data_IF_887066201432
#
_entry.id   IF_887066201432
#
_cell.length_a   1.000
_cell.length_b   1.000
_cell.length_c   1.000
_cell.angle_alpha   90.00
_cell.angle_beta   90.00
_cell.angle_gamma   90.00
#
_symmetry.space_group_name_H-M   'P 1'
#
loop_
_entity.id
_entity.type
_entity.pdbx_description
1 polymer ?
#
# COMPACT_ATOMS: atom_id res chain seq x y z
N UNK A 1 -0.40 -7.01 -23.17
CA UNK A 1 0.05 -6.42 -24.18
C UNK A 1 0.24 -4.92 -23.09
N UNK A 2 -0.43 -4.35 -22.19
CA UNK A 2 0.07 -3.54 -21.86
C UNK A 2 1.52 -3.09 -20.78
N UNK A 3 1.35 -4.56 -19.94
CA UNK A 3 2.83 -4.90 -19.78
C UNK A 3 4.19 -5.18 -20.05
N UNK A 4 4.27 -5.42 -21.70
CA UNK A 4 5.53 -5.12 -22.38
C UNK A 4 5.37 -3.86 -22.78
N UNK A 5 4.05 -2.84 -22.84
CA UNK A 5 4.72 -1.43 -23.31
C UNK A 5 5.42 -0.87 -21.92
N UNK A 6 4.82 -1.38 -20.86
CA UNK A 6 5.25 -0.18 -19.63
C UNK A 6 6.73 -0.16 -19.03
N UNK A 7 7.27 -1.35 -20.21
CA UNK A 7 8.72 -1.66 -19.73
C UNK A 7 9.93 -1.02 -20.20
N UNK A 8 9.38 0.11 -21.20
CA UNK A 8 10.04 1.65 -21.85
C UNK A 8 9.39 2.91 -21.34
N UNK A 9 10.41 2.68 -20.26
CA UNK A 9 9.84 3.54 -18.99
C UNK A 9 10.14 5.21 -19.83
N UNK A 10 10.53 5.31 -20.82
CA UNK A 10 10.94 6.53 -21.56
C UNK A 10 9.82 7.41 -21.88
N UNK A 11 8.49 6.67 -21.78
CA UNK A 11 6.88 7.19 -22.32
C UNK A 11 5.97 6.89 -21.77
N UNK A 12 6.38 7.40 -20.30
CA UNK A 12 5.00 7.41 -18.81
C UNK A 12 3.64 7.91 -19.40
N UNK A 13 3.94 9.17 -20.22
CA UNK A 13 2.79 10.28 -20.49
C UNK A 13 2.06 9.13 -21.59
N UNK A 14 2.85 8.58 -22.81
CA UNK A 14 1.70 7.64 -23.82
C UNK A 14 1.10 6.68 -22.81
N UNK A 15 1.66 5.75 -21.85
CA UNK A 15 1.46 4.80 -21.17
C UNK A 15 0.40 4.99 -20.54
N UNK A 16 -0.04 6.07 -20.03
CA UNK A 16 -0.77 6.73 -19.28
C UNK A 16 -2.19 6.80 -20.07
N UNK A 17 -1.94 7.58 -21.40
CA UNK A 17 -2.82 7.73 -22.44
C UNK A 17 -4.06 6.37 -23.31
N UNK A 18 -2.88 5.56 -23.67
CA UNK A 18 -3.05 3.91 -23.45
C UNK A 18 -3.82 2.99 -22.59
N UNK A 19 -3.52 3.46 -21.19
CA UNK A 19 -3.87 3.28 -20.24
C UNK A 19 -5.81 3.45 -20.40
N UNK A 20 -5.83 4.77 -20.19
CA UNK A 20 -7.30 5.69 -20.39
C UNK A 20 -8.26 5.19 -21.90
N UNK A 21 -6.97 5.01 -22.66
CA UNK A 21 -7.70 4.90 -24.05
C UNK A 21 -8.56 3.46 -23.94
N UNK A 22 -8.17 2.52 -23.49
CA UNK A 22 -7.78 1.14 -23.68
C UNK A 22 -8.97 0.89 -22.21
N UNK A 23 -9.35 1.72 -21.09
CA UNK A 23 -10.28 1.69 -19.92
C UNK A 23 -11.67 2.66 -20.75
N UNK A 24 -11.63 3.38 -21.40
CA UNK A 24 -12.56 3.97 -22.40
C UNK A 24 -13.02 2.72 -22.97
N UNK A 25 -12.74 2.10 -23.96
CA UNK A 25 -13.02 0.92 -25.17
C UNK A 25 -13.79 0.07 -24.15
N UNK A 26 -15.17 0.08 -24.55
CA UNK A 26 -16.47 -0.79 -24.28
C UNK A 26 -16.38 -2.04 -24.11
N UNK A 27 -15.83 -2.56 -22.85
CA UNK A 27 -15.86 -3.99 -22.18
C UNK A 27 -14.51 -4.22 -22.00
N UNK A 28 -13.87 -3.37 -22.09
CA UNK A 28 -12.22 -3.64 -21.03
C UNK A 28 -11.98 -3.28 -19.46
N UNK A 29 -12.10 -4.00 -18.76
CA UNK A 29 -11.71 -3.83 -17.62
C UNK A 29 -10.48 -3.86 -17.36
N UNK A 30 -9.55 -2.86 -16.41
CA UNK A 30 -8.37 -3.01 -16.01
C UNK A 30 -8.29 -3.68 -14.92
N UNK A 31 -7.18 -4.92 -14.63
CA UNK A 31 -6.92 -5.38 -13.32
C UNK A 31 -5.77 -4.56 -13.07
N UNK A 32 -6.05 -5.74 -11.53
CA UNK A 32 -4.81 -5.10 -10.18
C UNK A 32 -3.09 -4.82 -11.16
N UNK A 33 -2.75 -6.29 -11.95
CA UNK A 33 -2.27 -6.17 -12.99
C UNK A 33 -1.28 -5.12 -13.42
N UNK A 34 -1.97 -4.76 -14.07
CA UNK A 34 -2.24 -3.56 -15.02
C UNK A 34 -1.95 -1.97 -14.25
N UNK A 35 -2.43 -1.74 -13.04
CA UNK A 35 -2.74 -0.98 -12.28
C UNK A 35 -1.22 -1.16 -11.39
N UNK A 36 -0.69 -2.44 -10.98
CA UNK A 36 0.71 -2.61 -10.30
C UNK A 36 1.95 -2.26 -11.49
N UNK A 37 1.69 -2.47 -12.41
CA UNK A 37 2.93 -2.14 -13.57
C UNK A 37 2.84 -0.98 -13.80
N UNK A 38 1.83 -0.07 -14.19
CA UNK A 38 1.52 1.33 -14.33
C UNK A 38 2.13 2.27 -13.29
N UNK A 39 1.87 1.34 -11.64
CA UNK A 39 2.54 2.18 -10.69
C UNK A 39 3.97 1.49 -10.39
N UNK A 40 4.71 1.25 -10.60
CA UNK A 40 5.83 0.44 -10.96
C UNK A 40 6.25 1.45 -11.59
N UNK A 41 6.08 1.69 -13.02
CA UNK A 41 6.55 2.45 -14.23
C UNK A 41 6.44 4.13 -13.42
N UNK A 42 5.53 4.57 -12.38
CA UNK A 42 5.76 5.45 -12.04
C UNK A 42 6.84 5.56 -10.97
N UNK A 43 6.88 4.82 -9.92
CA UNK A 43 7.72 4.81 -9.27
C UNK A 43 9.73 4.90 -9.70
N UNK A 44 9.92 4.13 -10.89
CA UNK A 44 10.87 4.52 -11.76
C UNK A 44 10.81 5.51 -12.50
N UNK A 45 9.88 6.42 -13.05
CA UNK A 45 10.08 7.73 -13.13
C UNK A 45 10.41 8.82 -12.47
N UNK A 46 10.10 8.41 -11.09
CA UNK A 46 10.12 9.50 -9.82
C UNK A 46 8.69 10.27 -9.70
N UNK A 47 7.69 9.95 -10.38
CA UNK A 47 6.28 10.07 -10.25
C UNK A 47 5.16 9.93 -9.26
N UNK A 48 5.73 10.07 -7.98
CA UNK A 48 5.15 9.29 -6.82
C UNK A 48 3.54 9.79 -6.72
N UNK A 49 3.56 10.90 -7.24
CA UNK A 49 1.89 11.74 -7.41
C UNK A 49 1.43 10.96 -8.26
N UNK A 50 1.32 10.62 -9.21
CA UNK A 50 0.40 9.90 -10.24
C UNK A 50 0.28 8.24 -9.69
N UNK A 51 1.33 7.99 -8.92
CA UNK A 51 1.17 6.25 -8.16
C UNK A 51 0.02 6.45 -7.20
N UNK A 52 -0.15 7.92 -6.39
CA UNK A 52 -0.89 8.29 -5.73
C UNK A 52 -2.57 8.05 -6.51
N UNK A 53 -2.61 9.30 -7.32
CA UNK A 53 -3.91 9.12 -8.16
C UNK A 53 -4.29 7.89 -8.54
N UNK A 54 -3.30 6.91 -9.43
CA UNK A 54 -3.76 5.18 -9.27
C UNK A 54 -4.10 4.61 -7.94
N UNK A 55 -3.67 4.83 -6.83
CA UNK A 55 -3.84 4.12 -5.61
C UNK A 55 -5.49 4.71 -5.24
N UNK A 56 -5.86 5.79 -5.36
CA UNK A 56 -7.27 6.24 -5.19
C UNK A 56 -8.13 6.27 -6.38
N UNK A 57 -7.83 6.08 -7.46
CA UNK A 57 -8.69 5.61 -8.53
C UNK A 57 -9.13 4.22 -8.19
N UNK A 58 -8.14 3.05 -7.53
CA UNK A 58 -8.66 1.88 -7.62
C UNK A 58 -9.08 1.54 -6.01
N UNK A 59 -8.78 2.66 -5.23
CA UNK A 59 -9.27 2.65 -3.89
C UNK A 59 -11.49 2.96 -4.15
N UNK A 60 -11.45 3.95 -5.12
CA UNK A 60 -12.53 4.34 -5.38
C UNK A 60 -13.16 3.20 -6.19
N UNK A 61 -12.74 2.77 -6.86
CA UNK A 61 -13.02 1.48 -8.05
C UNK A 61 -13.36 0.13 -7.18
N UNK A 62 -14.46 0.15 -6.47
CA UNK A 62 -15.41 -0.84 -5.57
C UNK A 62 -15.08 -2.20 -6.43
N UNK A 63 -14.62 -2.39 -7.51
CA UNK A 63 -14.60 -3.99 -8.71
C UNK A 63 -13.28 -3.80 -8.89
N UNK A 64 -12.02 -3.27 -8.37
CA UNK A 64 -11.04 -3.21 -8.77
C UNK A 64 -10.32 -3.87 -6.84
N UNK A 65 -9.85 -5.44 -6.69
CA UNK A 65 -9.51 -5.29 -5.57
C UNK A 65 -7.87 -5.17 -5.37
N UNK A 66 -7.73 -4.30 -4.62
CA UNK A 66 -6.04 -4.25 -4.46
C UNK A 66 -5.33 -5.06 -3.60
N UNK A 67 -4.52 -5.45 -4.20
CA UNK A 67 -3.66 -6.77 -3.61
C UNK A 67 -2.44 -5.91 -2.85
N UNK A 68 -1.97 -6.74 -1.72
CA UNK A 68 -0.70 -6.49 -1.05
C UNK A 68 0.30 -5.81 -1.44
N UNK A 69 0.74 -7.24 -3.25
CA UNK A 69 1.93 -6.73 -3.90
C UNK A 69 1.62 -5.45 -3.99
N UNK A 70 0.33 -4.60 -4.35
CA UNK A 70 0.41 -3.22 -4.88
C UNK A 70 1.04 -2.19 -3.81
N UNK A 71 0.75 -2.76 -2.68
CA UNK A 71 0.91 -1.88 -1.53
C UNK A 71 2.31 -2.28 -1.21
N UNK A 72 2.82 -2.88 -1.62
CA UNK A 72 4.53 -3.30 -1.23
C UNK A 72 5.18 -2.26 -2.60
N UNK A 73 4.82 -2.63 -3.58
CA UNK A 73 5.02 -1.66 -4.79
C UNK A 73 5.71 -0.14 -4.21
N UNK A 74 4.41 0.50 -4.52
CA UNK A 74 4.33 1.68 -3.67
C UNK A 74 5.18 2.08 -2.57
N UNK A 75 5.03 1.63 -1.78
CA UNK A 75 5.79 1.48 -0.17
C UNK A 75 7.31 1.36 -0.78
N UNK A 76 7.93 0.49 -1.40
CA UNK A 76 9.12 0.37 -1.85
C UNK A 76 9.37 1.64 -2.67
N UNK A 77 8.74 2.49 -3.32
CA UNK A 77 8.81 3.77 -4.58
C UNK A 77 8.52 4.93 -3.43
N UNK A 78 8.29 4.70 -2.47
CA UNK A 78 8.31 5.94 -1.31
C UNK A 78 9.52 5.66 -0.71
N UNK A 79 9.98 4.68 -0.64
CA UNK A 79 11.71 4.73 0.32
C UNK A 79 12.40 5.09 -0.80
N UNK A 80 12.43 4.10 -2.36
CA UNK A 80 13.12 4.93 -3.21
C UNK A 80 13.24 6.14 -3.47
N UNK A 81 12.21 7.02 -3.48
CA UNK A 81 11.77 8.16 -3.57
C UNK A 81 12.63 9.14 -2.10
N UNK A 82 12.73 8.37 -0.83
CA UNK A 82 13.08 9.07 0.11
C UNK A 82 11.89 9.70 0.70
N UNK A 83 10.65 9.54 0.44
CA UNK A 83 9.36 10.06 0.83
C UNK A 83 8.68 9.11 2.16
N UNK A 84 9.00 9.61 3.26
CA UNK A 84 8.78 8.62 4.08
C UNK A 84 7.47 9.12 4.89
N UNK A 85 7.39 10.21 4.78
CA UNK A 85 5.79 10.78 5.06
C UNK A 85 4.56 9.82 4.63
N UNK A 86 4.89 9.87 3.18
CA UNK A 86 4.31 9.03 2.44
C UNK A 86 3.79 7.72 2.33
N UNK A 87 5.06 7.14 2.63
CA UNK A 87 5.53 5.68 2.90
C UNK A 87 4.46 4.99 4.41
N UNK A 88 4.32 5.87 5.39
CA UNK A 88 4.09 5.75 6.69
C UNK A 88 2.22 5.91 6.55
N UNK A 89 1.50 7.10 5.32
CA UNK A 89 0.34 7.04 5.21
C UNK A 89 0.07 5.79 4.51
N UNK A 90 0.75 5.36 3.42
CA UNK A 90 0.48 3.92 3.05
C UNK A 90 0.39 2.96 3.48
N UNK A 91 1.26 2.56 4.58
CA UNK A 91 0.73 1.23 5.65
C UNK A 91 0.14 1.83 6.45
N UNK A 92 -0.61 2.88 7.01
CA UNK A 92 -2.14 3.54 7.34
C UNK A 92 -3.14 2.97 6.39
N UNK A 93 -3.05 3.32 5.48
CA UNK A 93 -4.01 3.00 4.40
C UNK A 93 -4.25 1.68 4.43
N UNK A 94 -3.21 0.44 3.77
CA UNK A 94 -3.16 -0.65 4.07
C UNK A 94 -3.81 -1.61 5.02
N UNK A 95 -3.67 -1.07 5.79
CA UNK A 95 -4.01 -1.58 7.96
C UNK A 95 -4.93 -1.10 8.07
N UNK A 96 -5.72 -0.01 7.06
CA UNK A 96 -7.64 0.80 7.79
C UNK A 96 -6.82 1.08 9.61
N UNK A 97 -5.64 2.13 9.22
CA UNK A 97 -5.31 2.70 10.75
C UNK A 97 -5.90 4.24 10.58
N UNK A 98 -6.31 5.16 11.77
CA UNK A 98 -7.16 6.56 11.40
C UNK A 98 -5.58 6.93 11.39
N UNK A 99 -5.80 8.75 11.38
CA UNK A 99 -4.86 9.61 10.79
C UNK A 99 -4.04 9.37 9.65
N UNK A 100 -4.41 8.19 8.52
CA UNK A 100 -3.34 8.59 6.96
C UNK A 100 -4.45 9.39 6.34
N UNK A 101 -3.46 9.99 5.40
CA UNK A 101 -3.78 10.89 4.65
C UNK A 101 -4.74 10.31 3.20
N UNK A 102 -4.03 8.63 3.23
CA UNK A 102 -4.68 8.61 1.71
C UNK A 102 -5.89 7.75 1.91
N UNK A 103 -6.73 7.45 0.99
CA UNK A 103 -7.71 6.80 0.93
C UNK A 103 -7.79 5.33 1.09
N UNK A 104 -8.18 4.89 2.25
CA UNK A 104 -8.90 3.37 2.56
C UNK A 104 -9.53 3.13 2.14
N UNK A 105 -8.76 1.76 1.55
CA UNK A 105 -9.27 0.31 0.99
C UNK A 105 -10.65 0.12 1.96
N UNK A 106 -11.58 -0.47 1.10
CA UNK A 106 -12.79 -1.22 2.20
C UNK A 106 -12.43 -2.15 3.54
N UNK A 107 -11.30 -2.70 2.92
CA UNK A 107 -10.46 -3.82 3.51
C UNK A 107 -9.46 -3.75 3.66
N UNK A 108 -8.79 -4.42 4.77
CA UNK A 108 -7.35 -4.57 5.21
C UNK A 108 -6.69 -5.44 4.00
N UNK A 109 -5.98 -4.92 3.14
CA UNK A 109 -5.22 -5.65 2.52
C UNK A 109 -3.93 -5.88 2.82
N UNK A 110 -3.49 -4.86 4.12
CA UNK A 110 -1.73 -5.57 4.78
C UNK A 110 -0.74 -5.54 3.65
N UNK A 111 0.08 -5.64 3.79
CA UNK A 111 1.92 -5.22 3.35
C UNK A 111 2.35 -6.66 3.91
N UNK A 112 3.10 -7.34 2.47
CA UNK A 112 3.73 -8.03 2.37
C UNK A 112 5.42 -7.65 3.56
N UNK A 113 5.19 -8.68 4.33
CA UNK A 113 6.49 -8.89 5.31
C UNK A 113 7.84 -8.51 5.25
N UNK A 114 8.38 -9.01 4.01
CA UNK A 114 9.55 -8.37 3.91
C UNK A 114 9.61 -7.07 3.40
N UNK A 115 8.34 -6.64 2.85
CA UNK A 115 8.76 -5.57 2.44
C UNK A 115 8.22 -4.36 3.87
N UNK A 116 7.51 -4.91 4.80
CA UNK A 116 8.16 -4.03 6.41
C UNK A 116 8.95 -4.21 6.80
N UNK A 117 10.26 -5.27 6.80
CA UNK A 117 11.10 -5.58 7.60
C UNK A 117 11.95 -4.12 7.21
N UNK A 118 11.81 -4.20 5.37
CA UNK A 118 12.79 -3.40 4.48
C UNK A 118 12.57 -1.95 4.94
N UNK A 119 11.29 -1.54 5.17
CA UNK A 119 11.27 -0.24 5.93
C UNK A 119 11.57 0.00 6.85
N UNK A 120 11.69 -1.21 8.34
CA UNK A 120 12.01 -0.74 9.31
C UNK A 120 13.28 -0.65 9.33
N UNK A 121 14.18 -1.30 8.53
CA UNK A 121 15.75 -1.14 8.24
C UNK A 121 15.83 0.55 7.67
N UNK A 122 15.05 0.95 6.83
CA UNK A 122 15.41 2.47 5.95
C UNK A 122 15.03 3.31 7.06
N UNK A 123 13.75 3.35 7.76
CA UNK A 123 13.57 4.72 8.70
C UNK A 123 14.57 4.57 9.95
N UNK A 124 14.62 3.34 9.99
CA UNK A 124 15.96 3.15 11.37
C UNK A 124 17.37 3.72 11.05
N UNK A 125 17.74 3.88 9.48
CA UNK A 125 18.67 4.55 9.03
C UNK A 125 18.08 5.96 8.58
N UNK A 126 17.02 6.71 8.41
CA UNK A 126 16.44 7.83 7.96
C UNK A 126 16.55 8.88 9.27
N UNK A 127 16.22 9.87 9.77
CA UNK A 127 16.21 10.85 11.10
C UNK A 127 15.35 10.04 12.17
N UNK A 128 15.95 11.25 13.08
CA UNK A 128 15.01 10.73 14.39
C UNK A 128 13.42 11.30 13.62
N UNK A 129 13.09 11.77 13.41
CA UNK A 129 11.88 12.68 13.07
C UNK A 129 11.14 10.97 12.16
N UNK A 130 11.77 10.72 11.14
CA UNK A 130 10.92 9.49 10.75
C UNK A 130 11.12 8.17 11.36
N UNK A 131 11.56 7.76 12.67
CA UNK A 131 12.11 7.06 13.14
C UNK A 131 10.65 7.14 14.37
N UNK A 132 10.50 8.29 14.56
CA UNK A 132 9.46 8.83 15.97
C UNK A 132 8.17 8.31 14.96
N UNK A 133 8.05 8.57 13.91
CA UNK A 133 6.79 8.45 13.04
C UNK A 133 6.49 6.99 12.54
N UNK A 134 7.66 6.39 12.51
CA UNK A 134 7.49 4.80 12.24
C UNK A 134 6.99 4.02 13.62
N UNK A 135 7.86 4.51 14.46
CA UNK A 135 7.49 3.85 16.39
C UNK A 135 5.78 4.24 16.70
N UNK A 136 5.61 5.75 16.27
CA UNK A 136 4.36 5.20 16.17
C UNK A 136 2.98 4.97 15.61
N UNK A 137 3.63 4.78 14.57
CA UNK A 137 2.76 3.33 13.67
C UNK A 137 2.71 2.44 14.30
N UNK A 138 4.04 1.44 13.94
CA UNK A 138 4.02 0.45 15.17
C UNK A 138 3.24 0.39 16.04
N UNK A 139 3.00 1.69 16.65
CA UNK A 139 2.22 1.22 18.19
C UNK A 139 0.56 0.93 17.65
N UNK A 140 0.48 2.06 16.14
CA UNK A 140 -0.76 1.84 15.73
C UNK A 140 -1.34 0.50 15.20
N UNK A 141 -0.09 -0.37 14.74
CA UNK A 141 -0.26 -1.51 14.06
C UNK A 141 -0.57 -2.33 15.12
N UNK A 142 0.03 -2.39 16.53
CA UNK A 142 0.23 -3.42 17.42
C UNK A 142 -1.29 -3.63 17.87
N UNK A 143 -2.10 -1.65 18.14
CA UNK A 143 -2.94 -1.33 18.85
C UNK A 143 -4.58 -2.26 17.76
N UNK A 144 -4.36 -1.88 17.04
CA UNK A 144 -5.60 -2.19 15.80
C UNK A 144 -5.60 -3.41 15.10
N UNK A 145 -4.44 -4.32 15.13
CA UNK A 145 -4.33 -5.36 14.23
C UNK A 145 -3.74 -6.39 14.60
N UNK A 146 -3.40 -6.22 16.22
CA UNK A 146 -2.35 -7.16 16.76
C UNK A 146 -0.46 -7.61 16.14
N UNK A 147 -0.49 -6.61 14.96
CA UNK A 147 0.74 -6.62 14.69
C UNK A 147 2.22 -6.09 14.68
N UNK A 148 3.38 -6.91 15.21
CA UNK A 148 4.27 -6.53 16.07
C UNK A 148 5.13 -6.65 15.25
N UNK A 149 5.65 -5.36 14.54
CA UNK A 149 6.52 -5.04 13.63
C UNK A 149 7.99 -5.56 14.22
N UNK A 150 8.53 -5.52 15.59
CA UNK A 150 9.91 -5.93 16.14
C UNK A 150 9.40 -7.34 16.11
N UNK A 151 8.32 -8.15 16.58
CA UNK A 151 8.63 -9.33 16.59
C UNK A 151 8.70 -10.24 15.11
N UNK A 152 8.24 -9.22 13.94
CA UNK A 152 8.55 -9.85 12.32
C UNK A 152 10.12 -10.42 12.14
N UNK A 153 10.67 -9.06 12.86
CA UNK A 153 12.63 -9.02 12.78
C UNK A 153 12.90 -10.43 13.11
N UNK A 154 12.34 -11.10 14.13
CA UNK A 154 12.51 -12.05 15.16
C UNK A 154 12.23 -13.56 15.08
N UNK A 155 10.74 -13.15 14.42
CA UNK A 155 10.23 -14.45 14.25
C UNK A 155 10.74 -15.77 13.12
N UNK A 156 11.70 -16.47 13.05
CA UNK A 156 11.58 -17.92 13.11
C UNK A 156 9.86 -18.37 14.24
N UNK A 157 9.06 -18.99 13.86
CA UNK A 157 7.98 -19.75 14.49
C UNK A 157 7.13 -19.27 15.25
N UNK A 158 5.92 -19.54 15.35
CA UNK A 158 4.57 -19.67 16.24
C UNK A 158 4.70 -18.12 17.05
N UNK A 159 3.02 -18.10 17.05
CA UNK A 159 2.09 -18.52 17.15
C UNK A 159 0.61 -17.53 17.09
N UNK A 160 -0.13 -18.33 16.30
CA UNK A 160 -1.25 -17.45 16.43
C UNK A 160 -2.39 -18.21 17.99
N UNK A 161 -2.56 -17.19 18.79
CA UNK A 161 -4.04 -17.27 18.76
C UNK A 161 -4.62 -16.39 18.78
N UNK A 162 -6.04 -16.38 17.80
CA UNK A 162 -7.74 -15.98 17.79
C UNK A 162 -8.38 -15.97 18.70
N UNK A 163 -9.19 -15.55 19.23
CA UNK A 163 -10.14 -14.59 20.16
C UNK A 163 -10.10 -14.16 21.12
N UNK A 164 -10.90 -13.24 21.57
CA UNK A 164 -12.72 -12.91 21.17
C UNK A 164 -12.61 -11.67 21.31
N UNK A 165 -13.80 -10.87 21.72
CA UNK A 165 -14.89 -11.00 21.52
C UNK A 165 -16.00 -9.91 20.43
N UNK A 166 -16.43 -9.38 19.92
CA UNK A 166 -17.37 -9.11 19.29
C UNK A 166 -18.44 -8.54 20.29
N UNK A 167 -18.79 -8.46 21.52
CA UNK A 167 -20.01 -8.15 22.26
C UNK A 167 -20.93 -6.90 21.30
N UNK A 168 -21.97 -7.32 20.51
CA UNK A 168 -23.54 -6.77 20.52
C UNK A 168 -24.14 -6.76 21.24
N UNK A 169 -24.12 -5.98 22.55
CA UNK A 169 -25.42 -6.05 22.74
C UNK A 169 -26.37 -5.28 22.13
N UNK A 170 -27.30 -6.17 22.14
CA UNK A 170 -28.53 -6.12 20.82
C UNK A 170 -29.73 -5.34 21.78
N UNK A 171 -29.82 -3.86 21.90
CA UNK A 171 -31.46 -3.52 22.44
C UNK A 171 -32.55 -4.40 21.64
N UNK A 172 -33.61 -5.00 22.58
CA UNK A 172 -34.93 -4.75 22.19
C UNK A 172 -35.76 -5.31 23.74
N UNK A 173 -36.79 -4.41 23.88
CA UNK A 173 -38.08 -4.36 24.52
C UNK A 173 -38.31 -5.34 25.86
#
# INVERSE_FOLDING_TARGET
IMVKLLGNTRRLNEAFRLFEDLCSQRGFRANVQSYTSLTQACVTNRRLDRALQLHDKMVADLKCSIDDKFYSVLLRGCLQLRQFSTAVDVVRAAYQLPGGVLSSPPRAVGVEPRTLEECDRKFKAAGQDEQRAWSRLAADLVQHQGIDLHSLASTKEGSCPREKGRGRGHQRH
#
